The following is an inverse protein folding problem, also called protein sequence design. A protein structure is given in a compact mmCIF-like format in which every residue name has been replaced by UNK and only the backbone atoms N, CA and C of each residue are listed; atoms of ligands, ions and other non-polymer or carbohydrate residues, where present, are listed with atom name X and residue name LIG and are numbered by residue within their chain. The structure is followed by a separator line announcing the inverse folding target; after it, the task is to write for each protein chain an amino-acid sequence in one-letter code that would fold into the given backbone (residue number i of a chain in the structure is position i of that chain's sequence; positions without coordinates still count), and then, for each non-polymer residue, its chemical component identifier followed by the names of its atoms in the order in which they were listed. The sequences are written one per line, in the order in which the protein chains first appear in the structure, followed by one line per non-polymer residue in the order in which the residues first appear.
data_IF_299996880749
#
_entry.id   IF_299996880749
#
_cell.length_a   1.000
_cell.length_b   1.000
_cell.length_c   1.000
_cell.angle_alpha   90.00
_cell.angle_beta   90.00
_cell.angle_gamma   90.00
#
_symmetry.space_group_name_H-M   'P 1'
#
loop_
_entity.id
_entity.type
_entity.pdbx_description
1 polymer ?
#
# COMPACT_ATOMS: atom_id res chain seq x y z
N UNK A 1 -16.36 23.11 -9.26
CA UNK A 1 -16.74 23.66 -7.73
C UNK A 1 -18.22 24.03 -7.73
N UNK A 2 -19.62 23.13 -8.53
CA UNK A 2 -20.95 23.68 -8.68
C UNK A 2 -21.54 22.28 -7.04
N UNK A 3 -21.32 21.71 -6.93
CA UNK A 3 -21.86 20.60 -6.06
C UNK A 3 -21.86 21.01 -4.52
N UNK A 4 -20.62 22.15 -3.98
CA UNK A 4 -20.26 23.01 -2.53
C UNK A 4 -20.99 23.65 -2.35
N UNK A 5 -22.11 24.45 -3.69
CA UNK A 5 -22.79 25.70 -3.40
C UNK A 5 -24.11 25.75 -3.31
N UNK A 6 -24.68 24.22 -3.42
CA UNK A 6 -26.29 23.83 -3.66
C UNK A 6 -26.39 22.55 -2.23
N UNK A 7 -27.36 23.16 -1.31
CA UNK A 7 -27.34 22.08 -0.70
C UNK A 7 -28.94 21.26 -1.01
N UNK A 8 -29.25 20.10 -0.79
CA UNK A 8 -30.55 19.51 -1.18
C UNK A 8 -30.93 18.93 0.70
N UNK A 9 -32.04 19.70 0.80
CA UNK A 9 -32.65 19.75 2.31
C UNK A 9 -34.15 19.47 2.42
N UNK A 10 -34.11 18.15 2.91
CA UNK A 10 -35.25 17.47 3.16
C UNK A 10 -36.39 18.26 4.04
N UNK A 11 -37.56 18.97 3.73
CA UNK A 11 -38.56 19.98 4.45
C UNK A 11 -39.68 18.75 4.89
N UNK A 12 -39.60 18.97 6.03
CA UNK A 12 -40.69 17.65 6.66
C UNK A 12 -42.31 17.96 6.65
N UNK A 13 -42.68 19.51 6.35
CA UNK A 13 -44.24 20.06 6.58
C UNK A 13 -44.62 19.60 5.45
N UNK A 14 -43.79 20.12 4.01
CA UNK A 14 -44.38 19.86 3.07
C UNK A 14 -44.13 18.45 2.19
N UNK A 15 -43.08 17.88 2.97
CA UNK A 15 -42.81 16.41 2.65
C UNK A 15 -41.60 16.39 0.96
N UNK A 16 -41.21 17.59 0.67
CA UNK A 16 -40.93 17.69 -0.52
C UNK A 16 -39.03 18.25 -0.38
N UNK A 17 -38.13 17.74 -1.36
CA UNK A 17 -36.46 18.75 -1.12
C UNK A 17 -36.70 19.44 -1.63
N UNK A 18 -36.33 20.71 -0.98
CA UNK A 18 -35.51 22.00 -1.91
C UNK A 18 -34.07 22.08 -1.96
N UNK A 19 -33.86 23.18 -2.68
CA UNK A 19 -32.07 23.32 -2.76
C UNK A 19 -31.71 24.54 -2.15
N UNK A 20 -30.96 24.90 -1.52
CA UNK A 20 -30.63 25.73 -0.54
C UNK A 20 -29.21 26.24 -0.79
N UNK A 21 -29.02 28.15 -1.58
CA UNK A 21 -27.74 27.84 -2.16
C UNK A 21 -26.93 28.69 -1.02
N UNK A 22 -25.70 28.06 -0.48
CA UNK A 22 -25.23 28.65 0.42
C UNK A 22 -24.29 30.10 0.15
N UNK A 23 -24.14 30.40 -0.51
CA UNK A 23 -23.72 31.66 -1.11
C UNK A 23 -24.37 33.17 -1.32
N UNK A 24 -25.48 32.70 -1.67
CA UNK A 24 -26.69 33.64 -2.30
C UNK A 24 -27.69 33.45 -0.64
N UNK A 25 -28.28 32.90 0.01
CA UNK A 25 -28.81 32.31 1.23
C UNK A 25 -30.32 32.20 0.58
N UNK A 26 -30.25 32.10 -1.02
CA UNK A 26 -31.67 31.76 -1.32
C UNK A 26 -32.15 30.39 -1.40
N UNK A 27 -33.21 29.82 -1.39
CA UNK A 27 -34.19 28.76 -1.48
C UNK A 27 -34.56 28.75 -2.88
N UNK A 28 -34.44 27.80 -3.71
CA UNK A 28 -35.23 27.38 -4.48
C UNK A 28 -35.88 25.64 -4.64
N UNK A 29 -37.12 25.59 -5.14
CA UNK A 29 -37.70 24.38 -5.25
C UNK A 29 -37.30 23.63 -5.94
N UNK A 30 -37.25 24.27 -7.41
CA UNK A 30 -36.69 23.56 -8.45
C UNK A 30 -35.07 23.28 -8.54
N UNK A 31 -34.81 22.10 -9.17
CA UNK A 31 -33.10 21.68 -9.67
C UNK A 31 -32.72 23.12 -10.39
N UNK A 32 -31.50 23.89 -9.44
CA UNK A 32 -30.65 24.34 -10.64
C UNK A 32 -30.05 24.06 -11.82
N UNK A 33 -30.39 25.08 -13.04
CA UNK A 33 -29.91 24.66 -13.89
C UNK A 33 -28.34 24.14 -14.11
N UNK A 34 -27.72 24.68 -13.29
CA UNK A 34 -26.05 24.53 -12.96
C UNK A 34 -25.74 22.70 -12.50
N UNK A 35 -26.91 22.56 -11.70
CA UNK A 35 -27.19 20.64 -11.07
C UNK A 35 -27.44 20.24 -12.14
N UNK A 36 -28.65 20.57 -13.28
CA UNK A 36 -29.23 19.75 -14.08
C UNK A 36 -28.39 19.34 -15.40
N UNK A 37 -27.17 20.41 -15.26
CA UNK A 37 -26.33 19.69 -16.59
C UNK A 37 -25.71 18.63 -15.80
N UNK A 38 -24.84 18.87 -14.23
CA UNK A 38 -24.41 17.71 -13.68
C UNK A 38 -25.09 16.78 -13.28
N UNK A 39 -26.53 16.61 -13.10
CA UNK A 39 -26.93 15.22 -12.80
C UNK A 39 -27.45 14.50 -14.27
N UNK A 40 -27.34 15.33 -15.01
CA UNK A 40 -27.78 14.56 -16.56
C UNK A 40 -26.19 13.98 -17.09
N UNK A 41 -25.11 14.69 -17.05
CA UNK A 41 -23.92 14.11 -17.20
C UNK A 41 -23.46 12.83 -16.24
N UNK A 42 -23.87 12.85 -14.98
CA UNK A 42 -23.67 11.77 -14.00
C UNK A 42 -24.82 10.71 -14.67
N UNK A 43 -25.49 10.89 -14.81
CA UNK A 43 -26.56 9.75 -15.61
C UNK A 43 -26.02 9.45 -16.86
N UNK A 44 -25.59 9.97 -18.06
CA UNK A 44 -24.83 9.72 -18.94
C UNK A 44 -23.59 8.66 -18.63
N UNK A 45 -22.88 9.34 -17.66
CA UNK A 45 -21.85 8.42 -17.67
C UNK A 45 -22.62 7.17 -16.99
N UNK A 46 -23.51 7.25 -15.86
CA UNK A 46 -23.97 5.77 -15.48
C UNK A 46 -24.40 4.95 -16.50
N UNK A 47 -25.33 5.20 -17.12
CA UNK A 47 -25.77 5.06 -18.70
C UNK A 47 -24.71 3.88 -19.59
N UNK A 48 -23.43 4.54 -19.48
CA UNK A 48 -21.96 4.13 -20.14
C UNK A 48 -21.66 2.87 -19.34
N UNK A 49 -21.47 3.24 -17.97
CA UNK A 49 -21.15 1.98 -17.09
C UNK A 49 -22.05 0.94 -16.99
N UNK A 50 -23.14 1.42 -17.54
CA UNK A 50 -24.06 0.08 -17.28
C UNK A 50 -24.03 -0.94 -18.21
N UNK A 51 -23.69 -0.25 -19.59
CA UNK A 51 -23.47 -1.03 -20.87
C UNK A 51 -22.01 -2.15 -20.99
N UNK A 52 -22.32 -3.19 -20.22
CA UNK A 52 -21.31 -4.21 -20.26
C UNK A 52 -20.34 -4.10 -21.45
N UNK A 53 -19.49 -4.15 -21.38
CA UNK A 53 -18.09 -4.11 -22.49
C UNK A 53 -18.32 -5.10 -23.39
N UNK A 54 -17.74 -4.80 -24.55
CA UNK A 54 -18.45 -6.00 -25.55
C UNK A 54 -16.43 -6.94 -25.30
N UNK A 55 -16.83 -8.09 -25.83
CA UNK A 55 -15.88 -9.17 -25.66
C UNK A 55 -14.26 -8.72 -26.26
N UNK A 56 -14.45 -7.83 -27.30
CA UNK A 56 -13.40 -7.33 -28.12
C UNK A 56 -12.77 -6.15 -27.37
N UNK A 57 -13.49 -5.34 -26.60
CA UNK A 57 -13.18 -4.39 -25.72
C UNK A 57 -12.48 -5.05 -24.17
N UNK A 58 -12.88 -6.50 -23.85
CA UNK A 58 -11.98 -6.85 -22.92
C UNK A 58 -10.83 -7.34 -22.93
N UNK A 59 -10.72 -8.15 -24.18
CA UNK A 59 -9.81 -8.47 -24.74
C UNK A 59 -8.72 -7.78 -25.31
N UNK A 60 -9.00 -6.62 -25.62
CA UNK A 60 -7.86 -5.60 -25.76
C UNK A 60 -7.22 -4.80 -24.79
N UNK A 61 -8.23 -4.28 -23.60
CA UNK A 61 -7.77 -3.94 -22.10
C UNK A 61 -7.02 -5.24 -21.43
N UNK A 62 -7.19 -6.60 -21.84
CA UNK A 62 -6.43 -7.58 -21.37
C UNK A 62 -5.12 -7.76 -21.53
N UNK A 63 -5.32 -7.43 -22.98
CA UNK A 63 -3.83 -7.22 -24.09
C UNK A 63 -2.74 -6.32 -23.56
N UNK A 64 -3.70 -4.99 -22.97
CA UNK A 64 -3.03 -3.72 -22.29
C UNK A 64 -2.27 -3.88 -21.40
N UNK A 65 -3.20 -4.72 -20.35
CA UNK A 65 -2.68 -4.75 -18.99
C UNK A 65 -1.42 -5.73 -18.69
N UNK A 66 -1.44 -6.90 -19.98
CA UNK A 66 -0.36 -7.50 -20.25
C UNK A 66 1.18 -7.23 -20.79
N UNK A 67 0.22 -6.09 -21.80
CA UNK A 67 1.48 -5.60 -22.26
C UNK A 67 2.41 -4.39 -21.28
N UNK A 68 1.61 -4.26 -20.50
CA UNK A 68 1.89 -3.09 -19.32
C UNK A 68 3.11 -3.87 -17.94
N UNK A 69 2.09 -5.35 -17.67
CA UNK A 69 3.14 -6.01 -17.13
C UNK A 69 4.40 -6.11 -17.31
N UNK A 70 4.37 -6.82 -18.33
CA UNK A 70 5.73 -7.24 -19.42
C UNK A 70 6.70 -6.37 -19.28
N UNK A 71 6.07 -4.76 -20.00
CA UNK A 71 7.03 -4.05 -20.29
C UNK A 71 7.79 -4.04 -18.37
N UNK A 72 6.65 -3.67 -17.11
CA UNK A 72 7.42 -3.88 -15.86
C UNK A 72 8.29 -4.20 -15.23
N UNK A 73 8.04 -6.09 -15.82
CA UNK A 73 8.72 -7.19 -15.73
C UNK A 73 10.39 -6.96 -16.28
N UNK A 74 10.38 -6.87 -17.68
CA UNK A 74 11.23 -6.03 -18.33
C UNK A 74 12.23 -5.15 -17.60
N UNK A 75 11.59 -4.21 -17.31
CA UNK A 75 11.95 -2.96 -16.54
C UNK A 75 12.99 -3.28 -15.36
N UNK A 76 12.32 -4.41 -14.54
CA UNK A 76 13.11 -4.64 -12.84
C UNK A 76 14.12 -5.62 -13.58
N UNK A 77 14.05 -6.57 -14.51
CA UNK A 77 14.82 -7.53 -14.96
C UNK A 77 16.52 -6.83 -15.39
N UNK A 78 15.73 -5.33 -16.34
CA UNK A 78 17.35 -4.77 -16.83
C UNK A 78 17.47 -3.97 -15.46
N UNK A 79 17.34 -3.08 -14.49
CA UNK A 79 17.74 -3.06 -13.17
C UNK A 79 18.21 -3.47 -12.56
N UNK A 80 17.76 -5.10 -12.30
CA UNK A 80 19.09 -6.21 -11.51
C UNK A 80 19.89 -6.59 -12.21
N UNK A 81 20.01 -6.13 -13.57
CA UNK A 81 21.59 -5.86 -14.63
C UNK A 81 22.33 -5.26 -14.25
N UNK A 82 21.78 -4.22 -14.54
CA UNK A 82 22.35 -2.58 -13.90
C UNK A 82 22.66 -2.42 -12.60
N UNK A 83 22.47 -2.60 -11.83
CA UNK A 83 23.01 -2.85 -10.01
C UNK A 83 23.94 -3.63 -9.80
N UNK A 84 24.22 -4.69 -10.98
CA UNK A 84 25.40 -5.81 -11.16
C UNK A 84 26.46 -5.00 -11.51
N UNK A 85 26.22 -4.08 -12.53
CA UNK A 85 27.35 -3.72 -13.30
C UNK A 85 27.23 -1.86 -13.11
N UNK A 86 26.64 -1.13 -12.58
CA UNK A 86 26.39 0.39 -12.07
C UNK A 86 26.42 0.22 -10.74
N UNK A 87 27.20 0.97 -9.99
CA UNK A 87 26.55 2.08 -8.55
C UNK A 87 26.72 3.14 -8.27
N UNK A 88 25.66 3.79 -7.91
CA UNK A 88 25.51 5.19 -7.67
C UNK A 88 26.27 5.55 -6.03
N UNK A 89 27.21 6.29 -6.51
CA UNK A 89 28.07 6.72 -5.07
C UNK A 89 27.73 8.31 -4.92
N UNK A 90 28.00 8.36 -3.54
CA UNK A 90 27.53 9.62 -3.15
C UNK A 90 29.33 10.44 -2.96
N UNK A 91 29.66 11.40 -3.20
CA UNK A 91 30.70 12.25 -3.07
C UNK A 91 30.50 13.35 -2.05
N UNK A 92 31.03 13.27 -0.74
CA UNK A 92 31.39 13.71 0.35
C UNK A 92 31.84 15.75 -0.38
N UNK A 93 32.47 15.13 -1.03
CA UNK A 93 33.49 16.91 -1.70
C UNK A 93 32.59 17.56 -2.37
N UNK A 94 32.76 16.99 -3.30
CA UNK A 94 31.11 17.28 -4.24
C UNK A 94 29.64 17.74 -3.86
N UNK A 95 29.29 17.26 -3.07
CA UNK A 95 28.07 16.98 -2.22
C UNK A 95 27.13 16.20 -3.41
N UNK A 96 27.61 15.42 -4.24
CA UNK A 96 26.86 15.07 -5.53
C UNK A 96 27.05 13.51 -5.50
N UNK A 97 25.76 12.68 -6.36
CA UNK A 97 25.94 11.31 -6.47
C UNK A 97 26.13 11.42 -8.17
N UNK A 98 27.41 10.43 -8.07
CA UNK A 98 27.63 10.08 -9.52
C UNK A 98 27.33 8.35 -9.23
N UNK A 99 27.58 8.20 -11.02
CA UNK A 99 27.78 6.62 -11.37
C UNK A 99 28.68 5.89 -11.81
N UNK A 100 29.45 5.10 -11.01
CA UNK A 100 30.20 3.96 -11.21
C UNK A 100 30.31 2.88 -11.92
N UNK A 101 30.98 2.85 -13.07
CA UNK A 101 30.72 1.21 -13.99
C UNK A 101 31.92 0.29 -13.47
N UNK A 102 31.47 -1.08 -12.94
CA UNK A 102 32.15 -2.01 -11.86
C UNK A 102 33.19 -2.55 -13.12
N UNK A 103 32.61 -2.27 -14.41
CA UNK A 103 33.17 -3.25 -15.54
C UNK A 103 34.39 -2.52 -16.57
N UNK A 104 33.98 -1.47 -16.37
CA UNK A 104 35.19 -0.31 -17.40
C UNK A 104 36.22 0.29 -16.18
N UNK A 105 35.97 -0.34 -14.67
CA UNK A 105 36.43 0.84 -13.52
C UNK A 105 36.45 2.72 -14.12
N UNK A 106 35.35 3.08 -14.67
CA UNK A 106 35.05 4.57 -15.13
C UNK A 106 33.84 5.32 -14.19
N UNK A 107 34.09 6.60 -13.91
CA UNK A 107 32.78 7.50 -13.44
C UNK A 107 32.34 8.28 -14.24
N UNK A 108 31.30 7.93 -14.01
CA UNK A 108 30.21 9.08 -14.95
C UNK A 108 28.80 9.91 -14.11
N UNK A 109 29.27 11.30 -13.65
CA UNK A 109 27.95 12.28 -13.32
C UNK A 109 26.51 12.06 -13.73
N UNK A 110 26.77 11.73 -15.21
CA UNK A 110 25.31 11.54 -15.90
C UNK A 110 24.83 10.05 -15.93
N UNK A 111 24.00 9.97 -15.76
CA UNK A 111 22.88 8.59 -15.44
C UNK A 111 22.98 7.61 -17.02
N UNK A 112 22.91 6.37 -16.50
CA UNK A 112 23.25 5.71 -17.51
C UNK A 112 21.75 5.73 -18.71
N UNK A 113 21.76 5.66 -20.15
CA UNK A 113 20.77 6.07 -20.84
C UNK A 113 20.19 4.97 -20.24
N UNK A 114 20.37 3.67 -20.44
CA UNK A 114 19.62 2.22 -20.25
C UNK A 114 18.44 2.79 -18.69
N UNK A 115 19.06 3.11 -17.73
CA UNK A 115 17.98 3.60 -16.47
C UNK A 115 17.02 4.34 -16.95
N UNK A 116 16.82 5.20 -17.96
CA UNK A 116 15.78 5.86 -17.99
C UNK A 116 15.23 6.84 -17.15
N UNK A 117 13.87 6.27 -16.62
CA UNK A 117 12.86 7.19 -15.54
C UNK A 117 13.34 6.24 -14.53
N UNK A 118 13.84 5.14 -14.44
CA UNK A 118 14.28 4.41 -12.64
C UNK A 118 15.53 4.37 -12.37
N UNK A 119 16.36 4.78 -11.17
CA UNK A 119 17.26 5.28 -10.95
C UNK A 119 17.58 3.90 -9.82
N UNK A 120 19.14 3.54 -9.72
CA UNK A 120 19.79 3.16 -8.85
C UNK A 120 19.75 3.77 -7.46
N UNK A 121 19.29 2.80 -6.28
CA UNK A 121 19.70 2.60 -4.54
C UNK A 121 20.84 3.16 -4.60
N UNK A 122 21.29 4.58 -4.09
CA UNK A 122 22.85 4.91 -3.78
C UNK A 122 22.91 3.38 -2.72
N UNK A 123 23.87 3.49 -3.18
CA UNK A 123 25.07 2.30 -2.17
C UNK A 123 25.17 3.16 -1.00
N UNK A 124 24.29 3.26 0.04
CA UNK A 124 24.64 3.30 1.17
C UNK A 124 25.73 2.05 1.71
N UNK A 125 26.67 2.70 2.32
CA UNK A 125 27.34 1.94 3.10
C UNK A 125 26.49 1.03 4.51
N UNK A 126 25.89 0.61 4.47
CA UNK A 126 25.88 -0.22 5.46
C UNK A 126 26.87 -0.26 6.48
N UNK A 127 26.57 -0.03 7.50
CA UNK A 127 27.57 -0.13 8.75
C UNK A 127 28.54 -1.69 8.38
N UNK A 128 29.20 -2.01 8.60
CA UNK A 128 29.59 -3.34 8.53
C UNK A 128 28.90 -4.48 9.38
N UNK A 129 28.87 -3.72 10.41
CA UNK A 129 27.91 -4.46 11.47
C UNK A 129 26.68 -4.54 10.90
N UNK A 130 25.99 -3.97 10.27
CA UNK A 130 24.78 -4.29 9.68
C UNK A 130 24.42 -5.62 8.58
N UNK A 131 25.49 -5.79 7.89
CA UNK A 131 25.78 -6.84 7.06
C UNK A 131 25.98 -8.14 7.57
N UNK A 132 26.57 -7.77 8.59
CA UNK A 132 26.73 -9.06 9.69
C UNK A 132 25.76 -9.58 10.13
N UNK A 133 24.63 -8.86 10.85
CA UNK A 133 23.56 -9.27 10.91
C UNK A 133 22.23 -9.78 10.03
N UNK A 134 22.49 -9.80 8.77
CA UNK A 134 21.74 -9.67 8.39
C UNK A 134 20.81 -11.38 8.61
N UNK A 135 21.88 -12.19 8.32
CA UNK A 135 21.92 -13.59 8.49
C UNK A 135 20.73 -14.04 9.98
N UNK A 136 21.21 -13.63 10.93
CA UNK A 136 20.70 -13.53 12.38
C UNK A 136 19.44 -12.93 12.30
N UNK A 137 18.82 -11.81 11.53
CA UNK A 137 17.51 -11.42 10.93
C UNK A 137 16.72 -11.59 10.15
N UNK A 138 17.17 -12.91 9.52
CA UNK A 138 16.65 -13.67 8.48
C UNK A 138 16.16 -14.99 9.50
N UNK A 139 17.21 -15.54 10.35
CA UNK A 139 17.06 -16.37 11.19
C UNK A 139 15.75 -16.20 11.86
N UNK A 140 15.62 -15.09 12.64
CA UNK A 140 14.72 -14.56 13.85
C UNK A 140 13.62 -14.03 13.42
N UNK A 141 13.57 -14.01 11.85
CA UNK A 141 12.50 -13.63 11.26
C UNK A 141 11.56 -15.11 11.13
N UNK A 142 12.29 -15.69 10.40
CA UNK A 142 11.90 -17.13 10.09
C UNK A 142 11.34 -17.83 11.58
N UNK A 143 11.99 -17.91 12.79
CA UNK A 143 11.68 -18.36 13.60
C UNK A 143 10.26 -17.85 13.88
N UNK A 144 10.11 -16.18 14.41
CA UNK A 144 9.24 -15.53 14.96
C UNK A 144 7.79 -15.49 14.01
N UNK A 145 8.06 -15.78 12.56
CA UNK A 145 7.14 -16.35 11.37
C UNK A 145 6.10 -17.87 12.09
N UNK A 146 7.38 -18.34 12.23
CA UNK A 146 6.99 -20.10 12.83
C UNK A 146 6.17 -19.81 13.83
N UNK A 147 6.42 -19.04 15.24
CA UNK A 147 6.13 -19.04 16.36
C UNK A 147 4.50 -18.31 16.52
N UNK A 148 4.20 -17.12 15.58
CA UNK A 148 2.80 -16.91 15.44
C UNK A 148 2.28 -17.83 14.55
N UNK A 149 2.50 -18.50 13.45
CA UNK A 149 1.89 -19.51 13.16
C UNK A 149 1.10 -20.14 14.25
N UNK A 150 2.13 -20.94 15.00
CA UNK A 150 1.83 -22.30 15.85
C UNK A 150 0.92 -21.57 16.93
N UNK A 151 1.04 -20.17 17.34
CA UNK A 151 0.03 -19.81 18.07
C UNK A 151 -1.02 -19.47 17.65
N UNK A 152 -1.42 -18.66 16.63
CA UNK A 152 -2.74 -19.04 15.88
C UNK A 152 -3.46 -20.09 15.48
N UNK A 153 -2.97 -20.81 15.31
CA UNK A 153 -3.18 -22.16 14.83
C UNK A 153 -4.01 -22.76 16.71
N UNK A 154 -3.09 -22.92 17.84
CA UNK A 154 -3.02 -23.29 18.95
C UNK A 154 -4.64 -22.38 19.57
N UNK A 155 -4.16 -21.06 19.18
CA UNK A 155 -5.59 -20.31 19.42
C UNK A 155 -6.95 -20.38 18.88
N UNK A 156 -6.76 -20.71 17.46
CA UNK A 156 -8.35 -21.38 16.41
C UNK A 156 -8.66 -22.80 16.96
N UNK A 157 -7.59 -23.48 17.67
CA UNK A 157 -8.13 -24.83 18.00
C UNK A 157 -8.35 -24.72 19.31
N UNK A 158 -8.47 -23.72 20.09
CA UNK A 158 -9.09 -23.49 21.47
C UNK A 158 -8.38 -23.79 22.83
N UNK A 159 -6.54 -24.27 22.10
CA UNK A 159 -5.79 -24.90 23.18
C UNK A 159 -5.16 -23.47 23.63
N UNK A 160 -5.32 -22.82 23.17
CA UNK A 160 -4.98 -21.07 23.90
C UNK A 160 -6.02 -20.16 23.58
N UNK A 161 -6.39 -19.51 24.91
CA UNK A 161 -7.86 -18.51 25.30
C UNK A 161 -7.23 -17.38 25.80
N UNK A 162 -7.84 -16.19 25.07
CA UNK A 162 -7.76 -15.10 25.81
C UNK A 162 -8.57 -14.77 27.05
N UNK A 163 -8.37 -14.63 28.28
CA UNK A 163 -9.02 -13.99 29.44
C UNK A 163 -8.92 -12.57 29.92
N UNK A 164 -9.93 -12.01 30.52
CA UNK A 164 -9.09 -10.47 30.92
C UNK A 164 -9.77 -10.49 32.56
N UNK A 165 -8.38 -10.39 33.39
CA UNK A 165 -8.38 -10.54 34.98
C UNK A 165 -8.97 -8.68 35.58
N UNK A 166 -9.33 -9.02 35.86
CA UNK A 166 -10.11 -7.75 36.68
C UNK A 166 -9.47 -7.07 37.84
N UNK A 167 -8.55 -8.11 38.25
CA UNK A 167 -7.92 -7.78 39.37
C UNK A 167 -6.83 -7.15 39.07
N UNK A 168 -5.64 -7.14 37.62
CA UNK A 168 -4.96 -6.41 37.18
C UNK A 168 -5.22 -5.74 36.03
N UNK A 169 -6.62 -5.60 35.90
CA UNK A 169 -7.46 -5.11 34.50
C UNK A 169 -6.78 -4.75 33.17
N UNK A 170 -6.06 -6.39 33.16
CA UNK A 170 -4.98 -7.01 31.80
C UNK A 170 -5.61 -8.28 31.00
N UNK A 171 -5.29 -8.19 29.54
CA UNK A 171 -5.65 -9.63 29.36
C UNK A 171 -4.70 -10.57 29.25
N UNK A 172 -4.90 -11.76 29.60
CA UNK A 172 -3.35 -12.45 29.32
C UNK A 172 -4.49 -13.52 28.68
N UNK A 173 -2.69 -15.04 28.31
CA UNK A 173 -3.31 -15.73 27.34
C UNK A 173 -3.33 -17.16 28.21
N UNK A 174 -4.63 -17.94 28.36
CA UNK A 174 -3.86 -19.32 29.24
C UNK A 174 -3.93 -20.38 28.38
N UNK A 175 -3.09 -21.54 28.24
CA UNK A 175 -2.33 -22.43 27.55
C UNK A 175 -3.52 -23.37 28.36
N UNK A 176 -4.17 -24.14 27.79
CA UNK A 176 -4.71 -25.67 28.34
C UNK A 176 -3.43 -27.08 28.25
N UNK A 177 -2.97 -26.69 26.84
CA UNK A 177 -2.01 -28.17 26.95
C UNK A 177 -0.67 -27.95 28.02
N UNK A 178 -0.21 -26.67 28.23
CA UNK A 178 0.80 -26.62 29.32
C UNK A 178 0.30 -26.12 30.60
N UNK A 179 -1.20 -25.51 30.80
CA UNK A 179 -1.79 -24.99 32.27
C UNK A 179 -0.79 -23.67 32.60
N UNK A 180 -0.35 -22.98 31.54
CA UNK A 180 0.14 -21.81 32.09
C UNK A 180 -0.23 -20.83 31.55
N UNK A 181 -0.56 -19.43 32.01
CA UNK A 181 -0.81 -18.19 32.06
C UNK A 181 0.32 -17.74 31.48
N UNK A 182 -0.23 -16.73 30.40
CA UNK A 182 1.34 -15.86 29.82
C UNK A 182 0.17 -14.04 29.27
N UNK A 183 0.97 -13.35 29.41
CA UNK A 183 0.56 -11.99 29.50
C UNK A 183 0.91 -11.26 27.87
N UNK A 184 2.00 -12.09 27.18
CA UNK A 184 2.59 -11.48 25.81
C UNK A 184 2.26 -12.01 24.71
N UNK A 185 1.29 -12.02 23.78
CA UNK A 185 1.57 -12.64 22.22
C UNK A 185 3.50 -13.03 22.07
N UNK A 186 3.45 -14.36 22.01
CA UNK A 186 4.77 -14.89 21.73
C UNK A 186 5.47 -13.83 20.92
N UNK A 187 6.66 -13.12 21.42
CA UNK A 187 7.33 -12.51 21.29
C UNK A 187 9.05 -13.15 21.33
N UNK A 188 9.25 -14.34 20.35
CA UNK A 188 10.87 -14.04 20.40
C UNK A 188 11.50 -15.31 21.48
N UNK A 189 10.91 -15.34 22.50
CA UNK A 189 10.93 -15.70 23.68
C UNK A 189 10.29 -16.97 24.40
N UNK A 190 9.04 -17.24 23.71
CA UNK A 190 8.03 -18.70 24.32
C UNK A 190 7.66 -19.69 23.67
N UNK A 191 8.07 -20.29 22.73
CA UNK A 191 7.93 -21.55 22.49
C UNK A 191 9.24 -22.73 22.70
N UNK A 192 9.30 -23.38 23.95
CA UNK A 192 9.56 -24.41 24.53
C UNK A 192 9.64 -25.64 23.54
N UNK A 193 10.60 -26.61 23.67
CA UNK A 193 10.76 -27.38 22.26
C UNK A 193 9.28 -28.57 22.25
#
# INVERSE_FOLDING_TARGET
MVRKAYQKVYDPDSKQYFYFNRHTKQSQWCLPPTLEKASALHEQLSQRLRKQPSEQTLAAAATRIQSLFRKRAARLALRRLLTTVYEKVYDPETRSYFYFCKQTNTSSWDKPRLLRDDDLSPAQEAPRDAKQHEAARKIQTLFRNRATRVFLRDLALGYIEKHFDDDSKAWYYFNHRTNQSFWERPRHAALSP
#
